data_IF_544025599466
#
_entry.id   IF_544025599466
#
_cell.length_a   1.000
_cell.length_b   1.000
_cell.length_c   1.000
_cell.angle_alpha   90.00
_cell.angle_beta   90.00
_cell.angle_gamma   90.00
#
_symmetry.space_group_name_H-M   'P 1'
#
loop_
_entity.id
_entity.type
_entity.pdbx_description
1 polymer ?
#
# COMPACT_ATOMS: atom_id res chain seq x y z
N UNK A 1 -48.12 -16.67 1.24
CA UNK A 1 -46.92 -17.20 0.74
C UNK A 1 -46.28 -15.71 0.25
N UNK A 2 -46.74 -15.41 -0.56
CA UNK A 2 -46.13 -14.26 -1.26
C UNK A 2 -45.88 -12.77 -0.81
N UNK A 3 -46.12 -12.87 0.73
CA UNK A 3 -45.67 -11.61 1.74
C UNK A 3 -44.38 -12.46 2.35
N UNK A 4 -44.69 -13.39 2.19
CA UNK A 4 -43.02 -13.96 3.59
C UNK A 4 -42.39 -14.38 2.51
N UNK A 5 -42.22 -15.04 1.12
CA UNK A 5 -40.62 -14.54 0.17
C UNK A 5 -40.72 -13.15 0.02
N UNK A 6 -41.33 -12.30 -0.05
CA UNK A 6 -40.83 -11.23 -0.24
C UNK A 6 -40.45 -10.48 0.85
N UNK A 7 -41.07 -10.69 1.96
CA UNK A 7 -39.81 -10.12 3.41
C UNK A 7 -38.59 -10.84 3.48
N UNK A 8 -38.50 -12.43 2.98
CA UNK A 8 -36.85 -12.75 2.67
C UNK A 8 -36.38 -12.37 1.76
N UNK A 9 -36.87 -12.09 0.74
CA UNK A 9 -36.15 -11.27 -0.42
C UNK A 9 -35.58 -9.73 0.15
N UNK A 10 -36.08 -9.22 0.89
CA UNK A 10 -35.63 -7.83 1.58
C UNK A 10 -35.06 -8.24 2.43
N UNK A 11 -35.12 -9.11 3.13
CA UNK A 11 -34.01 -9.43 3.94
C UNK A 11 -32.86 -9.88 3.45
N UNK A 12 -32.48 -9.96 2.41
CA UNK A 12 -31.56 -10.68 2.11
C UNK A 12 -31.01 -9.71 1.23
N UNK A 13 -31.40 -9.01 0.17
CA UNK A 13 -30.97 -7.27 -0.16
C UNK A 13 -30.44 -6.50 0.81
N UNK A 14 -31.29 -6.57 2.19
CA UNK A 14 -30.29 -5.31 3.01
C UNK A 14 -29.51 -5.75 3.92
N UNK A 15 -28.98 -7.37 3.73
CA UNK A 15 -27.72 -7.94 3.90
C UNK A 15 -26.64 -7.30 2.85
N UNK A 16 -27.16 -7.78 1.93
CA UNK A 16 -26.18 -7.55 0.69
C UNK A 16 -25.33 -5.96 0.51
N UNK A 17 -26.96 -5.11 0.46
CA UNK A 17 -26.56 -3.51 0.56
C UNK A 17 -25.59 -3.49 2.15
N UNK A 18 -25.88 -4.16 2.84
CA UNK A 18 -24.92 -3.68 4.40
C UNK A 18 -23.49 -4.30 4.06
N UNK A 19 -23.37 -5.43 3.43
CA UNK A 19 -22.35 -6.37 3.61
C UNK A 19 -21.39 -5.47 2.13
N UNK A 20 -21.81 -4.55 1.36
CA UNK A 20 -21.47 -3.73 0.51
C UNK A 20 -20.88 -2.02 0.53
N UNK A 21 -21.87 -1.65 2.24
CA UNK A 21 -21.22 -0.86 2.46
C UNK A 21 -20.63 -0.43 3.43
N UNK A 22 -20.33 -1.63 4.25
CA UNK A 22 -19.85 -2.22 5.38
C UNK A 22 -18.22 -2.57 4.82
N UNK A 23 -18.26 -3.85 4.08
CA UNK A 23 -17.48 -5.00 3.75
C UNK A 23 -15.93 -4.37 3.58
N UNK A 24 -16.03 -3.43 2.62
CA UNK A 24 -14.37 -2.36 2.26
C UNK A 24 -13.98 -2.11 3.25
N UNK A 25 -14.46 -1.52 4.60
CA UNK A 25 -14.16 -0.68 5.71
C UNK A 25 -14.30 -1.67 6.70
N UNK A 26 -14.62 -3.12 6.61
CA UNK A 26 -14.19 -4.07 7.63
C UNK A 26 -12.82 -4.49 7.31
N UNK A 27 -12.87 -5.02 5.95
CA UNK A 27 -11.49 -5.43 5.30
C UNK A 27 -10.31 -4.60 5.36
N UNK A 28 -10.82 -3.28 5.34
CA UNK A 28 -9.56 -2.76 5.91
C UNK A 28 -9.05 -2.40 7.41
N UNK A 29 -10.27 -2.30 8.28
CA UNK A 29 -9.79 -2.37 9.41
C UNK A 29 -8.81 -4.16 10.00
N UNK A 30 -9.49 -5.07 9.52
CA UNK A 30 -9.07 -6.47 9.38
C UNK A 30 -7.59 -6.39 8.75
N UNK A 31 -7.22 -5.91 7.80
CA UNK A 31 -6.18 -5.97 7.22
C UNK A 31 -5.13 -5.11 7.97
N UNK A 32 -5.68 -4.18 8.89
CA UNK A 32 -4.33 -3.32 9.06
C UNK A 32 -4.38 -4.00 10.63
N UNK A 33 -5.38 -5.04 11.33
CA UNK A 33 -5.26 -5.81 12.49
C UNK A 33 -3.91 -6.49 12.25
N UNK A 34 -3.75 -7.09 11.15
CA UNK A 34 -2.39 -7.88 10.79
C UNK A 34 -1.15 -7.44 10.79
N UNK A 35 -0.97 -6.36 11.05
CA UNK A 35 0.05 -5.71 10.80
C UNK A 35 0.75 -4.94 12.09
N UNK A 36 1.80 -5.71 12.57
CA UNK A 36 2.74 -5.03 14.16
C UNK A 36 2.94 -3.68 13.88
N UNK A 37 2.01 -2.81 14.61
CA UNK A 37 2.17 -1.33 14.64
C UNK A 37 2.21 -0.70 13.30
N UNK A 38 3.31 0.26 13.00
CA UNK A 38 3.24 1.30 11.97
C UNK A 38 4.60 1.96 11.40
N UNK A 39 4.52 1.98 10.05
CA UNK A 39 5.56 2.56 9.68
C UNK A 39 6.01 3.54 10.17
N UNK A 40 7.62 4.01 10.68
CA UNK A 40 7.90 5.15 11.43
C UNK A 40 8.33 6.37 10.11
N UNK A 41 8.46 7.62 10.51
CA UNK A 41 8.35 8.40 9.44
C UNK A 41 9.86 8.50 9.05
N UNK A 42 10.38 9.12 7.70
CA UNK A 42 11.33 9.06 7.48
C UNK A 42 12.21 9.95 8.53
N UNK A 43 13.50 9.39 8.23
CA UNK A 43 15.04 10.32 9.59
C UNK A 43 14.52 11.49 8.99
N UNK A 44 14.60 12.03 7.72
CA UNK A 44 14.68 13.66 7.09
C UNK A 44 13.92 13.56 5.58
N UNK A 45 13.34 14.60 6.31
CA UNK A 45 12.20 15.50 5.08
C UNK A 45 12.75 15.80 4.33
N UNK A 46 13.90 16.17 4.11
CA UNK A 46 14.96 17.14 3.22
C UNK A 46 15.32 15.46 2.40
N UNK A 47 14.80 15.64 1.10
CA UNK A 47 15.20 14.84 -0.13
C UNK A 47 16.08 15.74 -1.26
N UNK A 48 17.14 14.74 -1.62
CA UNK A 48 17.42 15.79 -2.49
C UNK A 48 17.19 14.99 -4.18
N UNK A 49 17.09 16.20 -5.10
CA UNK A 49 16.63 15.59 -6.05
C UNK A 49 16.53 14.93 -7.17
N UNK A 50 18.24 14.33 -7.21
CA UNK A 50 18.34 13.33 -7.70
C UNK A 50 18.06 12.28 -7.14
N UNK A 51 17.58 11.98 -5.69
CA UNK A 51 17.37 11.05 -4.89
C UNK A 51 15.98 10.64 -5.39
N UNK A 52 15.00 11.69 -5.53
CA UNK A 52 13.31 12.43 -6.26
C UNK A 52 13.96 11.44 -7.52
N UNK A 53 14.43 11.56 -8.59
CA UNK A 53 15.21 11.18 -9.56
C UNK A 53 15.27 9.65 -9.86
N UNK A 54 15.98 9.04 -8.66
CA UNK A 54 16.59 7.59 -8.94
C UNK A 54 15.13 7.41 -9.07
N UNK A 55 14.54 7.46 -7.42
CA UNK A 55 12.77 6.84 -7.06
C UNK A 55 12.27 7.09 -8.52
N UNK A 56 11.84 7.85 -9.22
CA UNK A 56 10.89 8.06 -10.20
C UNK A 56 10.92 7.11 -10.81
N UNK A 57 12.62 6.78 -11.73
CA UNK A 57 13.13 5.89 -12.34
C UNK A 57 12.85 3.92 -12.08
N UNK A 58 13.22 4.25 -10.60
CA UNK A 58 12.95 2.81 -10.30
C UNK A 58 11.47 2.64 -10.22
N UNK A 59 10.75 3.62 -9.75
CA UNK A 59 9.18 3.14 -9.36
C UNK A 59 8.79 3.54 -11.06
N UNK A 60 8.95 3.51 -11.41
CA UNK A 60 8.69 3.64 -13.53
C UNK A 60 7.32 4.96 -13.28
N UNK A 61 7.63 5.74 -12.55
CA UNK A 61 6.35 7.07 -12.00
C UNK A 61 6.52 7.88 -13.44
N UNK A 62 5.38 8.95 -13.15
CA UNK A 62 5.67 10.63 -14.14
C UNK A 62 5.70 11.61 -12.74
N UNK A 63 6.34 12.32 -13.66
CA UNK A 63 5.49 14.11 -12.80
C UNK A 63 5.02 14.39 -13.17
N UNK A 64 3.50 15.32 -12.07
CA UNK A 64 4.10 15.48 -11.04
C UNK A 64 3.93 14.23 -10.18
N UNK A 65 4.58 13.93 -8.86
CA UNK A 65 4.27 13.36 -8.28
C UNK A 65 3.10 13.80 -7.23
N UNK A 66 1.87 13.57 -7.74
CA UNK A 66 0.54 13.74 -7.25
C UNK A 66 0.15 12.70 -6.54
N UNK A 67 -0.14 12.82 -4.83
CA UNK A 67 -0.63 11.06 -4.10
C UNK A 67 -2.19 11.55 -3.50
N UNK A 68 -3.36 11.41 -4.16
CA UNK A 68 -4.62 11.62 -3.94
C UNK A 68 -4.70 10.64 -2.70
N UNK A 69 -5.70 11.08 -1.85
CA UNK A 69 -5.58 10.58 -0.25
C UNK A 69 -6.90 9.52 -0.35
N UNK A 70 -6.87 7.95 -0.53
CA UNK A 70 -7.47 7.02 -1.28
C UNK A 70 -8.38 6.43 0.46
N UNK A 71 -9.90 6.35 -0.37
CA UNK A 71 -10.57 5.41 0.92
C UNK A 71 -10.56 3.73 0.47
N UNK A 72 -10.87 2.77 1.38
CA UNK A 72 -11.02 1.53 0.93
C UNK A 72 -12.38 1.24 -0.52
N UNK A 73 -12.76 2.15 -0.74
CA UNK A 73 -13.87 1.98 -1.96
C UNK A 73 -12.93 2.85 -3.27
N UNK A 74 -12.01 4.10 -2.92
CA UNK A 74 -11.70 4.47 -3.98
C UNK A 74 -10.34 3.66 -4.39
N UNK A 75 -9.74 2.48 -3.45
CA UNK A 75 -8.79 2.00 -3.63
C UNK A 75 -9.23 1.12 -4.66
N UNK A 76 -10.73 0.09 -4.12
CA UNK A 76 -11.01 -1.31 -4.60
C UNK A 76 -11.02 -0.50 -6.60
N UNK A 77 -11.98 1.02 -6.48
CA UNK A 77 -11.73 1.63 -7.78
C UNK A 77 -10.97 1.43 -8.86
N UNK A 78 -9.55 2.04 -8.13
CA UNK A 78 -8.50 2.12 -8.94
C UNK A 78 -7.63 0.52 -8.98
N UNK A 79 -8.18 -0.58 -8.32
CA UNK A 79 -7.83 -1.70 -9.01
C UNK A 79 -8.84 -2.66 -10.25
N UNK A 80 -10.06 -1.63 -10.21
CA UNK A 80 -10.68 -2.41 -11.17
C UNK A 80 -10.96 -1.58 -12.52
N UNK A 81 -10.33 0.13 -12.25
CA UNK A 81 -10.17 0.61 -13.38
C UNK A 81 -8.70 0.67 -13.94
N UNK A 82 -7.99 -0.17 -13.06
CA UNK A 82 -6.72 -0.67 -14.03
C UNK A 82 -6.86 -2.25 -14.54
N UNK A 83 -6.04 -2.73 -15.74
CA UNK A 83 -5.80 -3.73 -15.99
C UNK A 83 -4.86 -4.49 -15.14
N UNK A 84 -5.13 -4.31 -14.05
CA UNK A 84 -4.26 -5.24 -12.61
C UNK A 84 -2.83 -4.10 -12.15
N UNK A 85 -2.35 -2.92 -13.33
CA UNK A 85 -1.76 -1.79 -12.77
C UNK A 85 -2.32 -0.80 -12.02
N UNK A 86 -1.43 -0.58 -11.27
CA UNK A 86 -1.46 0.44 -9.89
C UNK A 86 -1.19 1.68 -10.94
N UNK A 87 -1.55 2.41 -11.80
CA UNK A 87 -1.38 3.29 -12.51
C UNK A 87 -1.20 5.06 -11.70
N UNK A 88 -1.63 4.74 -10.59
CA UNK A 88 -1.86 5.75 -9.53
C UNK A 88 -0.40 6.06 -9.06
N UNK A 89 0.69 6.96 -9.04
CA UNK A 89 2.24 7.15 -8.90
C UNK A 89 1.91 7.46 -7.62
N UNK A 90 1.46 7.62 -6.16
CA UNK A 90 0.99 7.68 -5.22
C UNK A 90 0.93 6.79 -4.39
N UNK A 91 -0.35 5.75 -4.91
CA UNK A 91 -0.21 4.58 -4.74
C UNK A 91 1.32 3.42 -4.78
N UNK A 92 1.72 3.78 -5.77
CA UNK A 92 2.80 2.89 -5.97
C UNK A 92 3.61 3.02 -5.09
N UNK A 93 3.99 4.24 -4.45
CA UNK A 93 5.15 4.90 -3.42
C UNK A 93 4.83 4.37 -2.20
N UNK A 94 3.37 4.57 -1.85
CA UNK A 94 2.85 4.29 -0.36
C UNK A 94 2.57 2.01 -0.84
N UNK A 95 2.33 1.85 -2.24
CA UNK A 95 2.24 0.13 -1.58
C UNK A 95 3.94 -0.08 -1.45
N UNK A 96 4.87 0.14 -1.82
CA UNK A 96 6.08 0.26 -1.91
C UNK A 96 7.03 0.18 -0.70
N UNK A 97 6.11 1.36 0.28
CA UNK A 97 6.51 1.33 2.49
C UNK A 97 5.53 0.43 2.29
N UNK A 98 4.92 0.22 2.28
CA UNK A 98 3.87 -1.23 3.14
C UNK A 98 4.32 -2.13 2.79
N UNK A 99 4.71 -2.64 1.66
CA UNK A 99 5.29 -3.87 1.19
C UNK A 99 6.58 -3.90 1.75
N UNK A 100 7.73 -2.93 1.87
CA UNK A 100 8.66 -3.39 2.80
C UNK A 100 8.59 -3.07 4.51
N UNK A 101 7.58 -2.64 4.90
CA UNK A 101 7.06 -2.73 6.41
C UNK A 101 6.76 -3.77 7.14
N UNK A 102 5.49 -4.62 6.04
CA UNK A 102 5.28 -5.82 5.93
C UNK A 102 5.78 -7.14 5.73
N UNK A 103 7.39 -7.05 5.00
CA UNK A 103 7.87 -7.88 5.40
C UNK A 103 8.89 -8.05 6.78
N UNK A 104 8.71 -7.60 7.58
CA UNK A 104 8.84 -7.33 8.74
C UNK A 104 7.80 -7.70 10.01
N UNK A 105 6.95 -7.42 9.30
CA UNK A 105 5.74 -6.53 10.66
C UNK A 105 4.41 -7.43 10.57
N UNK A 106 4.48 -8.55 9.61
CA UNK A 106 3.19 -9.03 9.46
C UNK A 106 3.03 -10.61 9.88
N UNK A 107 2.07 -10.76 11.18
CA UNK A 107 2.35 -12.01 11.52
C UNK A 107 2.16 -13.05 10.91
N UNK A 108 1.33 -12.87 9.51
CA UNK A 108 0.71 -14.46 9.23
C UNK A 108 0.37 -13.59 7.53
N UNK A 109 1.40 -14.30 6.95
CA UNK A 109 1.52 -13.85 5.22
C UNK A 109 0.66 -14.05 4.26
N UNK A 110 -0.18 -15.11 4.86
CA UNK A 110 -1.39 -15.29 3.97
C UNK A 110 -2.49 -14.16 4.25
N UNK A 111 -2.15 -13.12 4.53
CA UNK A 111 -2.87 -11.93 4.43
C UNK A 111 -2.14 -10.65 3.81
N UNK A 112 -0.64 -10.72 3.38
CA UNK A 112 0.40 -10.24 2.53
C UNK A 112 -0.63 -8.86 1.45
N UNK A 113 -1.28 -9.31 1.01
CA UNK A 113 -2.16 -8.41 -0.04
C UNK A 113 -3.26 -7.05 0.64
N UNK A 114 -4.04 -7.89 1.55
CA UNK A 114 -4.81 -7.60 2.16
C UNK A 114 -4.25 -6.49 3.08
N UNK A 115 -3.44 -6.64 3.57
CA UNK A 115 -2.63 -6.02 5.05
C UNK A 115 -2.19 -5.10 4.36
N UNK A 116 -1.09 -4.95 3.09
CA UNK A 116 -0.71 -4.45 2.09
C UNK A 116 -1.45 -3.32 1.34
N UNK A 117 -2.94 -3.65 1.14
CA UNK A 117 -3.96 -2.84 0.44
C UNK A 117 -4.15 -1.60 1.81
N UNK A 118 -5.03 -2.52 3.00
CA UNK A 118 -4.76 -1.49 3.87
C UNK A 118 -3.83 -0.71 4.04
N UNK A 119 -2.29 -1.03 4.29
CA UNK A 119 -1.34 -0.24 4.89
C UNK A 119 -1.40 0.87 3.92
N UNK A 120 -1.91 0.72 2.58
CA UNK A 120 -0.77 1.59 1.45
C UNK A 120 -2.33 3.08 1.55
N UNK A 121 -3.39 2.25 1.60
CA UNK A 121 -4.92 3.44 2.01
C UNK A 121 -4.87 4.22 3.77
N UNK A 122 -3.78 3.50 3.97
CA UNK A 122 -3.62 4.02 5.57
C UNK A 122 -2.69 5.47 5.54
N UNK A 123 -1.63 5.22 4.66
CA UNK A 123 -0.31 5.82 4.20
C UNK A 123 -0.83 7.26 3.43
N UNK A 124 -1.40 6.61 2.47
CA UNK A 124 -1.95 7.84 1.73
C UNK A 124 -3.07 8.77 2.31
N UNK A 125 -3.68 8.18 3.62
CA UNK A 125 -4.65 9.30 4.69
C UNK A 125 -3.69 9.49 5.97
N UNK A 126 -2.92 9.51 5.86
CA UNK A 126 -2.17 10.53 7.40
C UNK A 126 -0.59 10.92 6.90
N UNK A 127 -0.05 10.38 6.16
CA UNK A 127 1.07 11.02 5.45
C UNK A 127 1.13 11.92 4.04
N UNK A 128 1.85 12.93 4.01
CA UNK A 128 1.96 13.74 2.76
C UNK A 128 2.55 13.18 2.02
N UNK A 129 2.40 13.97 1.05
CA UNK A 129 3.41 13.43 -0.40
C UNK A 129 4.94 13.55 -0.11
N UNK A 130 5.24 14.29 0.45
CA UNK A 130 6.56 14.78 0.49
C UNK A 130 7.40 13.81 2.15
N UNK A 131 6.38 13.66 2.59
CA UNK A 131 6.78 12.09 3.86
C UNK A 131 6.70 10.79 3.02
N UNK A 132 5.78 10.81 2.67
CA UNK A 132 6.04 9.46 1.52
C UNK A 132 7.26 9.38 0.76
N UNK A 133 7.26 10.74 -0.09
CA UNK A 133 8.53 10.10 -0.74
C UNK A 133 9.92 10.29 -0.24
N UNK A 134 10.06 11.23 0.95
CA UNK A 134 11.15 10.87 2.05
C UNK A 134 11.38 9.52 2.24
N UNK A 135 10.38 8.89 3.28
CA UNK A 135 10.22 7.45 3.15
C UNK A 135 10.75 6.56 2.35
N UNK A 136 10.25 6.65 1.04
CA UNK A 136 10.14 5.43 -0.48
C UNK A 136 11.97 5.87 -0.72
N UNK A 137 12.50 7.21 -0.69
CA UNK A 137 13.99 7.47 -1.18
C UNK A 137 14.87 6.63 0.01
N UNK A 138 14.29 6.84 1.68
CA UNK A 138 15.27 6.31 2.36
C UNK A 138 15.15 4.38 2.35
N UNK A 139 13.87 4.48 1.90
CA UNK A 139 14.27 2.74 1.78
C UNK A 139 14.86 2.12 0.37
N UNK A 140 15.15 3.23 -1.02
CA UNK A 140 15.33 2.90 -1.91
C UNK A 140 16.79 2.71 -1.43
N UNK A 141 18.14 3.86 -0.99
CA UNK A 141 18.63 4.13 -0.61
C UNK A 141 19.33 3.11 0.70
N UNK A 142 18.27 2.20 1.17
CA UNK A 142 18.77 1.67 2.39
C UNK A 142 18.92 -0.07 1.48
N UNK A 143 18.14 0.01 0.24
CA UNK A 143 17.98 -1.15 -0.38
C UNK A 143 19.19 -1.27 -1.28
N UNK A 144 19.68 -0.40 -1.98
CA UNK A 144 20.67 -0.04 -2.80
C UNK A 144 22.42 -0.43 -1.96
N UNK A 145 22.47 0.17 -0.65
CA UNK A 145 23.24 -0.31 0.31
C UNK A 145 23.42 -1.60 0.70
N UNK A 146 21.94 -2.47 0.81
CA UNK A 146 22.07 -4.21 1.11
C UNK A 146 22.67 -4.43 -0.50
N UNK A 147 22.27 -4.27 -1.29
CA UNK A 147 22.62 -5.36 -2.65
C UNK A 147 24.47 -4.79 -2.89
N UNK A 148 24.76 -3.57 -2.92
CA UNK A 148 25.86 -3.50 -2.85
C UNK A 148 27.02 -4.47 -1.82
N UNK A 149 26.68 -4.40 -0.41
CA UNK A 149 27.41 -5.01 0.34
C UNK A 149 27.53 -6.73 0.00
N UNK A 150 26.05 -6.85 -0.45
CA UNK A 150 26.01 -8.55 -0.80
C UNK A 150 26.75 -8.89 -2.39
N UNK A 151 26.72 -7.87 -3.10
CA UNK A 151 27.74 -8.01 -4.34
C UNK A 151 29.35 -8.16 -4.16
N UNK A 152 29.69 -7.55 -2.70
CA UNK A 152 31.08 -7.63 -2.41
C UNK A 152 31.45 -8.79 -1.82
N UNK A 153 30.80 -9.09 -0.79
CA UNK A 153 30.88 -10.49 -0.47
C UNK A 153 30.96 -11.23 -1.23
N UNK A 154 29.69 -11.64 -2.38
CA UNK A 154 30.35 -12.56 -3.50
C UNK A 154 31.42 -12.40 -4.04
N UNK A 155 31.82 -11.57 -4.31
CA UNK A 155 33.28 -10.89 -4.99
C UNK A 155 34.53 -11.57 -3.95
N UNK A 156 34.41 -11.62 -2.60
CA UNK A 156 35.62 -12.38 -1.50
C UNK A 156 35.31 -13.52 -1.46
N UNK A 157 34.02 -14.07 -1.55
CA UNK A 157 33.83 -15.80 -1.79
C UNK A 157 34.59 -16.33 -2.70
N UNK A 158 34.74 -15.92 -3.58
CA UNK A 158 35.52 -16.71 -4.94
C UNK A 158 34.46 -17.72 -5.28
N UNK A 159 33.04 -17.53 -5.53
CA UNK A 159 32.66 -18.11 -6.30
C UNK A 159 32.08 -17.35 -7.30
#
# INVERSE_FOLDING_TARGET
MLRWLLRLLVGLVAIVLLAVVAGPWLLYEFGLSKIDGRPGHAVSTAVAPEDVEALIRTLRISRPITIDRLSPYSYIWTLARSDGRMRDHGVRIAWRIARSHNADHLANHSFWHLSGAALTIWLTRNWTTDELVAKAVELEKATAKARAAAAFERKQSGR
#
